data_IF_160966293247
#
_entry.id   IF_160966293247
#
_cell.length_a   1.000
_cell.length_b   1.000
_cell.length_c   1.000
_cell.angle_alpha   90.00
_cell.angle_beta   90.00
_cell.angle_gamma   90.00
#
_symmetry.space_group_name_H-M   'P 1'
#
loop_
_entity.id
_entity.type
_entity.pdbx_description
1 polymer ?
#
# COMPACT_ATOMS: atom_id res chain seq x y z
N UNK A 1 11.95 6.02 -0.53
CA UNK A 1 12.80 4.78 -1.38
C UNK A 1 12.26 3.46 -0.75
N UNK A 2 12.11 2.58 -2.16
CA UNK A 2 12.06 1.35 -1.73
C UNK A 2 13.08 0.68 -0.58
N UNK A 3 12.37 -0.22 -0.05
CA UNK A 3 13.09 -1.34 0.67
C UNK A 3 13.38 -2.15 -0.06
N UNK A 4 14.67 -3.18 0.86
CA UNK A 4 15.52 -4.19 0.24
C UNK A 4 14.47 -5.24 -0.65
N UNK A 5 13.17 -5.41 0.42
CA UNK A 5 12.15 -6.45 0.37
C UNK A 5 11.62 -6.34 -1.13
N UNK A 6 10.83 -5.30 -1.32
CA UNK A 6 10.43 -4.70 -2.50
C UNK A 6 11.11 -4.17 -3.56
N UNK A 7 12.67 -4.48 -3.53
CA UNK A 7 13.54 -4.09 -4.54
C UNK A 7 13.37 -5.63 -5.05
N UNK A 8 13.43 -6.55 -4.24
CA UNK A 8 13.68 -8.41 -4.49
C UNK A 8 12.40 -8.35 -5.06
N UNK A 9 11.15 -7.66 -4.83
CA UNK A 9 9.93 -8.42 -5.47
C UNK A 9 9.75 -7.54 -6.85
N UNK A 10 10.20 -6.41 -6.97
CA UNK A 10 10.23 -5.44 -8.29
C UNK A 10 11.47 -6.54 -9.18
N UNK A 11 12.68 -7.22 -8.35
CA UNK A 11 13.91 -7.93 -9.68
C UNK A 11 12.80 -9.38 -9.88
N UNK A 12 11.95 -9.85 -9.09
CA UNK A 12 11.59 -11.03 -9.59
C UNK A 12 10.20 -10.98 -9.88
N UNK A 13 9.26 -9.59 -10.24
CA UNK A 13 8.25 -8.98 -10.39
C UNK A 13 9.15 -8.68 -12.33
N UNK A 14 10.33 -8.03 -12.62
CA UNK A 14 11.25 -7.81 -13.53
C UNK A 14 11.58 -8.98 -14.73
N UNK A 15 11.87 -9.94 -14.05
CA UNK A 15 12.67 -11.02 -14.35
C UNK A 15 11.35 -12.22 -15.10
N UNK A 16 9.68 -11.46 -14.15
CA UNK A 16 8.60 -12.27 -15.51
C UNK A 16 8.47 -11.68 -16.75
N UNK A 17 9.02 -10.84 -17.32
CA UNK A 17 7.97 -9.38 -17.50
C UNK A 17 9.68 -9.58 -18.79
N UNK A 18 10.71 -9.61 -18.59
CA UNK A 18 11.77 -10.30 -19.19
C UNK A 18 11.74 -11.60 -19.54
N UNK A 19 11.37 -11.73 -20.85
CA UNK A 19 11.37 -13.50 -21.09
C UNK A 19 12.67 -13.74 -21.90
N UNK A 20 13.37 -12.92 -22.40
CA UNK A 20 14.29 -12.80 -23.50
C UNK A 20 15.45 -13.32 -22.74
N UNK A 21 15.74 -12.73 -21.15
CA UNK A 21 16.62 -12.21 -19.96
C UNK A 21 17.78 -11.00 -20.99
N UNK A 22 16.90 -9.83 -21.66
CA UNK A 22 17.45 -8.98 -22.26
C UNK A 22 18.37 -7.97 -21.09
N UNK A 23 17.82 -8.33 -19.63
CA UNK A 23 18.03 -6.85 -19.03
C UNK A 23 17.18 -5.84 -19.28
N UNK A 24 16.02 -5.33 -20.00
CA UNK A 24 14.99 -4.70 -20.17
C UNK A 24 14.13 -4.98 -20.47
N UNK A 25 13.05 -4.44 -20.36
CA UNK A 25 11.83 -4.96 -20.71
C UNK A 25 11.45 -3.96 -21.83
N UNK A 26 10.80 -4.73 -23.31
CA UNK A 26 10.62 -4.19 -24.26
C UNK A 26 9.24 -3.65 -24.40
N UNK A 27 8.66 -3.16 -25.27
CA UNK A 27 7.00 -2.91 -25.39
C UNK A 27 6.44 -4.25 -25.82
N UNK A 28 6.94 -5.23 -26.33
CA UNK A 28 6.77 -6.41 -26.76
C UNK A 28 6.54 -7.15 -25.38
N UNK A 29 7.41 -7.51 -24.95
CA UNK A 29 7.41 -8.28 -23.34
C UNK A 29 6.50 -7.86 -22.33
N UNK A 30 5.88 -6.29 -21.93
CA UNK A 30 5.57 -5.70 -21.28
C UNK A 30 3.85 -5.96 -21.88
N UNK A 31 4.00 -6.10 -23.07
CA UNK A 31 2.42 -6.11 -23.66
C UNK A 31 2.12 -7.87 -23.77
N UNK A 32 2.47 -8.79 -23.64
CA UNK A 32 2.54 -10.24 -23.67
C UNK A 32 2.46 -10.32 -22.03
N UNK A 33 3.37 -9.43 -21.14
CA UNK A 33 3.00 -10.06 -19.54
C UNK A 33 1.41 -9.41 -19.41
N UNK A 34 1.40 -7.81 -20.16
CA UNK A 34 -0.38 -7.56 -19.55
C UNK A 34 -1.31 -8.48 -20.11
N UNK A 35 -1.26 -9.23 -21.36
CA UNK A 35 -2.19 -10.11 -21.21
C UNK A 35 -1.88 -11.12 -20.87
N UNK A 36 -0.88 -11.98 -19.96
CA UNK A 36 -1.06 -12.78 -19.29
C UNK A 36 -1.40 -12.54 -18.33
N UNK A 37 -1.18 -11.79 -17.49
CA UNK A 37 -2.30 -10.76 -16.56
C UNK A 37 -3.86 -10.80 -16.70
N UNK A 38 -4.27 -10.32 -18.01
CA UNK A 38 -5.81 -10.83 -18.25
C UNK A 38 -5.96 -9.51 -18.63
N UNK A 39 -5.43 -8.78 -18.68
CA UNK A 39 -5.87 -6.96 -19.58
C UNK A 39 -5.27 -7.12 -20.80
N UNK A 40 -5.71 -6.77 -21.69
CA UNK A 40 -5.50 -6.55 -23.27
C UNK A 40 -5.47 -5.03 -23.69
N UNK A 41 -4.12 -4.57 -23.40
CA UNK A 41 -3.94 -3.17 -23.49
C UNK A 41 -3.31 -3.53 -25.49
N UNK A 42 -3.77 -1.71 -25.89
CA UNK A 42 -3.25 -1.57 -26.95
C UNK A 42 -2.08 -1.25 -27.18
N UNK A 43 -1.52 -1.08 -28.68
CA UNK A 43 -0.10 -0.65 -28.67
C UNK A 43 0.22 0.81 -28.36
N UNK A 44 -0.60 1.27 -28.71
CA UNK A 44 -0.69 2.92 -28.18
C UNK A 44 -0.76 3.14 -26.81
N UNK A 45 -1.71 2.19 -26.15
CA UNK A 45 -1.74 2.37 -24.72
C UNK A 45 0.12 1.88 -23.88
N UNK A 46 0.37 0.87 -24.02
CA UNK A 46 1.79 0.06 -23.97
C UNK A 46 3.07 0.91 -24.49
N UNK A 47 2.87 1.84 -25.50
CA UNK A 47 3.88 3.15 -26.13
C UNK A 47 3.50 4.16 -25.45
N UNK A 48 2.76 4.17 -24.61
CA UNK A 48 2.35 5.21 -24.05
C UNK A 48 2.73 5.40 -22.37
N UNK A 49 2.77 4.22 -21.95
CA UNK A 49 3.10 3.44 -20.84
C UNK A 49 4.49 3.27 -20.90
N UNK A 50 5.06 2.93 -22.10
CA UNK A 50 6.57 2.97 -22.44
C UNK A 50 7.24 4.69 -21.93
N UNK A 51 6.73 4.97 -22.95
CA UNK A 51 6.79 6.76 -23.01
C UNK A 51 7.18 7.67 -22.00
N UNK A 52 6.06 7.23 -21.46
CA UNK A 52 6.08 7.97 -19.77
C UNK A 52 7.20 7.68 -18.34
N UNK A 53 8.41 6.35 -18.90
CA UNK A 53 8.59 5.69 -17.70
C UNK A 53 10.01 5.43 -18.76
N UNK A 54 10.57 5.78 -19.72
CA UNK A 54 11.52 5.65 -20.44
C UNK A 54 12.24 7.02 -20.65
N UNK A 55 12.27 7.57 -19.60
CA UNK A 55 13.45 8.57 -19.15
C UNK A 55 14.75 8.74 -20.45
N UNK A 56 14.68 7.86 -20.39
CA UNK A 56 16.42 7.85 -21.07
C UNK A 56 16.31 7.99 -22.88
N UNK A 57 14.95 7.22 -23.43
CA UNK A 57 14.62 6.96 -24.53
C UNK A 57 15.45 6.11 -24.99
N UNK A 58 15.44 4.83 -24.61
CA UNK A 58 16.11 3.68 -24.74
C UNK A 58 14.56 2.74 -25.54
N UNK A 59 13.49 2.95 -25.28
CA UNK A 59 12.54 2.30 -26.30
C UNK A 59 12.36 1.33 -25.38
N UNK A 60 12.87 1.11 -24.01
CA UNK A 60 12.96 -0.31 -23.53
C UNK A 60 12.57 -0.07 -21.54
N UNK A 61 12.40 -0.48 -20.75
CA UNK A 61 11.80 -0.15 -19.38
C UNK A 61 13.33 -1.10 -18.94
N UNK A 62 14.55 0.11 -18.48
CA UNK A 62 15.34 -0.11 -17.29
C UNK A 62 15.20 -1.21 -16.19
N UNK A 63 15.74 -1.84 -15.56
CA UNK A 63 15.37 -1.94 -13.93
C UNK A 63 15.45 -1.00 -13.11
N UNK A 64 16.61 0.01 -13.21
CA UNK A 64 16.56 1.68 -12.62
C UNK A 64 14.92 2.40 -12.59
N UNK A 65 14.45 2.15 -14.00
CA UNK A 65 13.18 2.81 -14.63
C UNK A 65 11.96 1.97 -13.88
N UNK A 66 11.94 0.66 -13.82
CA UNK A 66 11.18 0.18 -13.29
C UNK A 66 10.84 0.25 -11.69
N UNK A 67 11.96 0.61 -10.98
CA UNK A 67 12.32 1.16 -9.64
C UNK A 67 11.12 2.74 -9.44
N UNK A 68 11.65 3.09 -10.33
CA UNK A 68 11.43 4.51 -10.45
C UNK A 68 9.69 4.93 -10.65
N UNK A 69 9.26 4.00 -11.24
CA UNK A 69 7.62 4.03 -11.48
C UNK A 69 7.07 3.13 -10.63
N UNK A 70 7.50 2.24 -9.79
CA UNK A 70 7.42 1.38 -8.92
C UNK A 70 7.04 2.40 -7.55
N UNK A 71 8.13 2.92 -7.38
CA UNK A 71 8.11 4.22 -6.58
C UNK A 71 7.47 5.36 -6.39
N UNK A 72 6.99 5.74 -7.64
CA UNK A 72 6.67 6.96 -7.96
C UNK A 72 4.40 6.21 -7.84
N UNK A 73 4.28 5.20 -8.01
CA UNK A 73 3.46 4.81 -7.92
C UNK A 73 2.79 4.19 -6.58
N UNK A 74 4.12 3.47 -5.76
CA UNK A 74 4.03 3.68 -4.33
C UNK A 74 3.49 4.92 -3.48
N UNK A 75 4.41 5.69 -3.71
CA UNK A 75 3.87 7.41 -3.25
C UNK A 75 2.88 7.73 -3.85
N UNK A 76 2.36 7.23 -4.86
CA UNK A 76 1.00 7.88 -5.13
C UNK A 76 -0.37 6.71 -4.82
N UNK A 77 0.00 5.94 -4.24
CA UNK A 77 -1.05 4.59 -4.17
C UNK A 77 -0.52 5.17 -2.39
N UNK A 78 0.43 5.33 -1.86
CA UNK A 78 0.35 5.62 -0.10
C UNK A 78 -0.33 7.16 -0.13
N UNK A 79 0.00 7.27 -1.05
CA UNK A 79 -1.03 9.20 -1.18
C UNK A 79 -2.48 8.74 -0.98
N UNK A 80 -2.74 7.74 -1.12
CA UNK A 80 -4.39 7.05 -1.37
C UNK A 80 -4.85 5.96 -0.34
N UNK A 81 -4.02 5.80 0.43
CA UNK A 81 -4.03 4.42 0.81
C UNK A 81 -3.85 4.68 2.48
N UNK A 82 -4.19 5.54 3.25
CA UNK A 82 -4.40 5.88 4.21
C UNK A 82 -5.40 5.16 4.63
N UNK A 83 -6.02 5.46 3.87
CA UNK A 83 -7.70 5.24 4.78
C UNK A 83 -8.05 3.50 4.88
N UNK A 84 -7.48 2.90 3.95
CA UNK A 84 -7.85 1.63 3.89
C UNK A 84 -6.95 0.97 4.43
N UNK A 85 -5.79 1.05 5.10
CA UNK A 85 -5.22 0.54 6.22
C UNK A 85 -6.06 0.94 7.62
N UNK A 86 -5.79 1.99 7.91
CA UNK A 86 -6.96 2.58 8.86
C UNK A 86 -8.18 1.78 8.80
N UNK A 87 -9.32 1.80 7.83
CA UNK A 87 -10.09 1.10 7.91
C UNK A 87 -9.99 -0.35 8.10
N UNK A 88 -8.96 -1.09 8.01
CA UNK A 88 -8.68 -2.47 8.22
C UNK A 88 -7.90 -2.44 9.24
N UNK A 89 -7.15 -1.71 10.04
CA UNK A 89 -6.60 -1.59 11.50
C UNK A 89 -8.23 -1.34 12.46
N UNK A 90 -8.92 -0.78 11.76
CA UNK A 90 -10.08 0.14 12.67
C UNK A 90 -11.14 -1.73 12.47
N UNK A 91 -11.61 -1.79 11.55
CA UNK A 91 -12.47 -3.10 11.48
C UNK A 91 -11.59 -4.06 12.01
N UNK A 92 -10.52 -4.38 12.34
CA UNK A 92 -10.05 -5.64 12.96
C UNK A 92 -9.67 -4.99 14.68
N UNK A 93 -9.98 -4.23 15.40
CA UNK A 93 -10.62 -3.98 16.78
C UNK A 93 -11.88 -4.03 17.05
N UNK A 94 -12.75 -3.61 16.22
CA UNK A 94 -14.18 -4.25 16.29
C UNK A 94 -15.46 -3.05 15.66
N UNK A 95 -14.26 -2.14 15.12
CA UNK A 95 -15.27 -0.97 14.06
C UNK A 95 -15.85 -1.70 12.83
N UNK A 96 -16.35 -0.87 12.01
CA UNK A 96 -17.07 -1.70 10.91
C UNK A 96 -16.26 -0.73 9.23
N UNK A 97 -15.96 -1.12 8.43
CA UNK A 97 -15.32 -1.06 7.38
C UNK A 97 -16.08 0.42 6.47
N UNK A 98 -17.07 0.70 7.05
CA UNK A 98 -18.28 2.22 6.23
C UNK A 98 -18.28 3.22 7.31
N UNK A 99 -16.95 2.76 8.30
CA UNK A 99 -16.43 4.12 9.26
C UNK A 99 -16.92 4.18 10.27
N UNK A 100 -17.71 3.05 10.33
CA UNK A 100 -19.19 3.34 11.48
C UNK A 100 -18.74 2.49 12.80
N UNK A 101 -19.35 2.29 13.52
CA UNK A 101 -19.14 1.57 14.78
C UNK A 101 -17.73 2.28 15.65
N UNK A 102 -17.79 1.52 16.63
CA UNK A 102 -17.08 1.75 17.62
C UNK A 102 -16.19 0.80 18.49
N UNK A 103 -14.64 0.97 18.72
CA UNK A 103 -13.87 0.34 19.30
C UNK A 103 -13.96 0.32 20.89
N UNK A 104 -14.67 -0.13 21.77
CA UNK A 104 -14.78 -0.81 23.14
C UNK A 104 -13.61 -0.55 23.66
N UNK A 105 -13.50 0.56 24.36
CA UNK A 105 -12.45 0.99 25.72
C UNK A 105 -12.30 -0.71 26.48
N UNK A 106 -13.06 -0.96 27.26
CA UNK A 106 -13.26 -2.13 27.96
C UNK A 106 -12.46 -3.36 27.13
N UNK A 107 -12.67 -3.66 25.43
CA UNK A 107 -12.13 -4.64 25.29
C UNK A 107 -10.44 -4.47 24.68
N UNK A 108 -10.13 -3.14 24.52
CA UNK A 108 -8.77 -2.32 24.32
C UNK A 108 -8.11 -3.06 25.13
N UNK A 109 -8.77 -2.50 26.61
CA UNK A 109 -8.05 -2.97 27.78
C UNK A 109 -7.85 -4.24 28.37
N UNK A 110 -8.66 -5.22 27.64
CA UNK A 110 -8.87 -6.72 28.00
C UNK A 110 -7.72 -7.33 26.81
N UNK A 111 -7.74 -6.71 25.80
CA UNK A 111 -6.84 -7.32 24.63
C UNK A 111 -5.42 -6.88 25.27
N UNK A 112 -4.72 -5.63 25.62
CA UNK A 112 -3.59 -4.74 26.02
C UNK A 112 -2.95 -5.59 27.41
N UNK A 113 -3.97 -6.10 28.33
CA UNK A 113 -3.75 -6.56 29.69
C UNK A 113 -3.35 -8.03 29.21
N UNK A 114 -3.93 -8.63 28.18
CA UNK A 114 -4.12 -10.19 27.79
C UNK A 114 -2.47 -10.44 27.22
N UNK A 115 -2.25 -9.25 26.42
CA UNK A 115 -1.03 -9.12 25.52
C UNK A 115 0.17 -8.55 26.83
N UNK A 116 -0.31 -8.51 28.20
CA UNK A 116 1.23 -8.04 29.12
C UNK A 116 1.59 -6.89 28.73
N UNK A 117 1.09 -5.95 27.99
CA UNK A 117 1.90 -4.98 27.71
C UNK A 117 1.68 -3.75 28.77
N UNK A 118 3.06 -3.23 29.13
CA UNK A 118 3.14 -1.98 30.43
C UNK A 118 2.37 -0.96 29.85
N UNK A 119 1.58 -0.47 29.29
CA UNK A 119 1.00 0.85 28.67
C UNK A 119 -0.36 1.32 28.95
N UNK A 120 -0.23 1.80 30.06
CA UNK A 120 -1.26 2.86 30.32
C UNK A 120 -2.74 3.02 29.71
N UNK A 121 -3.21 2.13 29.40
CA UNK A 121 -4.05 2.37 28.52
C UNK A 121 -5.62 3.23 29.39
N UNK A 122 -5.36 3.47 30.70
CA UNK A 122 -6.70 4.58 30.98
C UNK A 122 -6.08 6.13 30.30
N UNK A 123 -4.82 6.43 30.17
CA UNK A 123 -4.34 7.46 29.71
C UNK A 123 -4.05 7.44 28.18
N UNK A 124 -4.17 6.67 27.19
CA UNK A 124 -4.06 6.38 25.94
C UNK A 124 -5.71 6.55 25.76
N UNK A 125 -6.83 5.74 26.44
CA UNK A 125 -8.06 6.61 26.02
C UNK A 125 -8.26 7.45 26.27
N UNK A 126 -7.84 8.09 27.57
CA UNK A 126 -8.43 9.64 27.80
C UNK A 126 -7.71 10.72 26.78
N UNK A 127 -6.75 10.45 26.07
CA UNK A 127 -5.75 11.49 25.23
C UNK A 127 -6.37 11.23 23.57
N UNK A 128 -7.24 10.09 23.38
CA UNK A 128 -7.55 9.65 22.08
C UNK A 128 -9.08 10.43 22.03
N UNK A 129 -9.59 9.60 23.21
CA UNK A 129 -11.46 9.74 23.40
C UNK A 129 -11.68 11.56 23.86
N UNK A 130 -11.57 11.73 22.43
CA UNK A 130 -12.27 13.40 23.30
C UNK A 130 -13.72 14.13 23.42
N UNK A 131 -14.48 12.62 23.08
CA UNK A 131 -15.85 13.17 23.34
C UNK A 131 -16.38 12.95 24.55
N UNK A 132 -15.35 12.12 25.12
CA UNK A 132 -15.43 10.90 26.40
C UNK A 132 -16.38 10.26 26.85
N UNK A 133 -16.95 9.02 25.12
CA UNK A 133 -17.86 8.30 25.04
C UNK A 133 -17.35 6.85 25.87
N UNK A 134 -16.32 6.76 25.85
CA UNK A 134 -15.26 6.16 26.33
C UNK A 134 -15.00 4.66 25.36
N UNK A 135 -15.56 4.72 24.13
CA UNK A 135 -15.59 4.18 23.10
C UNK A 135 -14.50 5.09 22.32
N UNK A 136 -13.89 4.26 21.17
CA UNK A 136 -13.02 4.99 20.35
C UNK A 136 -13.56 5.28 18.74
N UNK A 137 -14.56 6.20 18.15
CA UNK A 137 -14.42 6.41 16.86
C UNK A 137 -13.96 6.35 15.63
N UNK A 138 -14.24 5.91 14.66
CA UNK A 138 -12.94 6.07 13.73
C UNK A 138 -12.38 7.38 13.39
N UNK A 139 -12.67 8.60 13.62
CA UNK A 139 -12.41 10.05 13.42
C UNK A 139 -11.23 10.05 14.97
N UNK A 140 -11.26 9.76 15.67
CA UNK A 140 -10.54 9.51 17.15
C UNK A 140 -9.41 8.64 17.00
N UNK A 141 -9.52 7.48 16.43
CA UNK A 141 -8.92 6.28 15.70
C UNK A 141 -7.57 6.64 15.28
N UNK A 142 -8.86 7.59 13.55
CA UNK A 142 -7.71 8.37 12.76
C UNK A 142 -6.47 9.56 13.43
N UNK A 143 -6.83 10.14 14.44
CA UNK A 143 -6.49 11.36 14.98
C UNK A 143 -5.48 10.93 16.04
N UNK A 144 -5.43 9.45 16.43
CA UNK A 144 -4.09 8.55 16.98
C UNK A 144 -3.00 8.09 16.14
N UNK A 145 -3.01 8.11 14.97
CA UNK A 145 -2.78 7.59 13.92
C UNK A 145 -1.53 8.79 12.69
N UNK A 146 -2.23 10.29 12.91
CA UNK A 146 -1.75 11.20 12.39
C UNK A 146 -1.48 12.36 13.62
#
# INVERSE_FOLDING_TARGET
MLTQEEIDKCREAFERFDKDGSGTIDAWELKETLKAMGQNPTDEEVFQMLSQVDDDGSGSIEFPEFLKVIEAQKEAATAQNDESDLIDAFVAMGGNADKTGHVEAEKLRRTIKAFELTVDIDRLIDETDADGSGEIDYEEFKAMFN
#
